data_IF_059347496442
#
_entry.id   IF_059347496442
#
_cell.length_a   1.000
_cell.length_b   1.000
_cell.length_c   1.000
_cell.angle_alpha   90.00
_cell.angle_beta   90.00
_cell.angle_gamma   90.00
#
_symmetry.space_group_name_H-M   'P 1'
#
loop_
_entity.id
_entity.type
_entity.pdbx_description
1 polymer ?
#
# COMPACT_ATOMS: atom_id res chain seq x y z
N UNK A 1 -17.82 -6.98 3.70
CA UNK A 1 -17.42 -8.44 3.98
C UNK A 1 -16.68 -9.18 3.21
N UNK A 2 -15.43 -9.45 3.93
CA UNK A 2 -14.80 -10.64 3.04
C UNK A 2 -15.41 -12.11 2.76
N UNK A 3 -14.60 -12.96 2.15
CA UNK A 3 -14.87 -14.37 2.05
C UNK A 3 -14.25 -15.18 3.17
N UNK A 4 -15.23 -16.42 3.35
CA UNK A 4 -14.62 -17.13 4.93
C UNK A 4 -12.91 -17.57 4.07
N UNK A 5 -12.49 -17.83 3.28
CA UNK A 5 -11.30 -18.36 2.91
C UNK A 5 -10.09 -17.65 3.57
N UNK A 6 -10.61 -16.03 2.94
CA UNK A 6 -9.50 -15.19 3.27
C UNK A 6 -9.45 -14.89 4.77
N UNK A 7 -10.36 -14.78 5.35
CA UNK A 7 -10.38 -14.50 6.81
C UNK A 7 -9.21 -15.40 8.14
N UNK A 8 -8.86 -14.97 8.98
CA UNK A 8 -8.48 -15.57 10.00
C UNK A 8 -9.10 -15.47 11.32
N UNK A 9 -9.06 -16.31 12.11
CA UNK A 9 -9.46 -16.01 13.24
C UNK A 9 -9.01 -15.52 14.21
N UNK A 10 -9.94 -14.87 15.24
CA UNK A 10 -9.65 -14.01 16.25
C UNK A 10 -10.20 -14.50 17.27
N UNK A 11 -9.15 -15.22 18.47
CA UNK A 11 -9.76 -15.94 19.69
C UNK A 11 -9.37 -14.86 20.66
N UNK A 12 -10.63 -15.21 21.61
CA UNK A 12 -10.45 -14.77 22.98
C UNK A 12 -11.24 -15.55 24.11
N UNK A 13 -10.23 -15.98 25.06
CA UNK A 13 -10.62 -17.03 25.83
C UNK A 13 -10.76 -16.05 27.47
N UNK A 14 -11.98 -16.28 27.85
CA UNK A 14 -11.87 -14.91 29.13
C UNK A 14 -13.25 -16.13 30.39
N UNK A 15 -13.25 -15.87 31.57
CA UNK A 15 -14.11 -16.20 32.03
C UNK A 15 -14.26 -17.55 31.87
N UNK A 16 -13.83 -18.38 31.25
CA UNK A 16 -14.07 -19.91 30.93
C UNK A 16 -14.77 -20.19 29.88
N UNK A 17 -15.22 -19.19 28.97
CA UNK A 17 -15.65 -19.14 27.52
C UNK A 17 -15.04 -18.71 26.60
N UNK A 18 -15.45 -19.27 25.51
CA UNK A 18 -14.27 -18.83 24.51
C UNK A 18 -14.89 -17.53 23.26
N UNK A 19 -14.59 -16.70 22.60
CA UNK A 19 -15.50 -16.13 21.68
C UNK A 19 -14.19 -15.89 20.26
N UNK A 20 -15.02 -15.82 19.26
CA UNK A 20 -14.15 -16.47 17.90
C UNK A 20 -14.44 -15.68 16.95
N UNK A 21 -14.01 -14.66 16.02
CA UNK A 21 -14.42 -13.65 14.84
C UNK A 21 -13.71 -13.97 13.61
N UNK A 22 -14.51 -14.09 12.45
CA UNK A 22 -13.89 -13.85 11.29
C UNK A 22 -13.18 -12.93 10.65
N UNK A 23 -11.88 -11.98 10.52
CA UNK A 23 -11.67 -10.87 10.48
C UNK A 23 -10.68 -11.29 9.31
N UNK A 24 -10.20 -9.84 8.52
CA UNK A 24 -9.43 -9.77 7.21
C UNK A 24 -8.07 -9.61 8.53
N UNK A 25 -6.93 -11.04 8.11
CA UNK A 25 -5.83 -10.65 8.94
C UNK A 25 -5.18 -9.19 8.56
N UNK A 26 -5.22 -8.28 7.74
CA UNK A 26 -4.45 -7.18 8.20
C UNK A 26 -5.43 -5.86 8.95
N UNK A 27 -6.42 -6.02 8.57
CA UNK A 27 -7.50 -5.28 9.38
C UNK A 27 -7.17 -5.79 11.07
N UNK A 28 -6.98 -7.16 10.88
CA UNK A 28 -6.91 -7.79 12.40
C UNK A 28 -6.27 -7.00 13.35
N UNK A 29 -5.01 -6.83 12.47
CA UNK A 29 -3.31 -6.63 13.03
C UNK A 29 -2.89 -5.18 13.28
N UNK A 30 -4.53 -4.35 12.74
CA UNK A 30 -4.69 -3.03 12.53
C UNK A 30 -5.54 -2.39 13.54
N UNK A 31 -6.28 -3.30 14.05
CA UNK A 31 -7.09 -3.07 14.91
C UNK A 31 -6.49 -3.25 16.11
N UNK A 32 -5.92 -3.97 16.27
CA UNK A 32 -4.80 -4.95 17.45
C UNK A 32 -3.64 -3.59 17.67
N UNK A 33 -3.45 -2.72 16.73
CA UNK A 33 -2.41 -2.45 17.06
C UNK A 33 -3.24 -0.61 17.54
N UNK A 34 -4.20 -0.43 16.98
CA UNK A 34 -5.19 0.78 16.99
C UNK A 34 -4.90 1.76 16.01
N UNK A 35 -4.86 1.38 14.89
CA UNK A 35 -4.42 2.20 13.86
C UNK A 35 -5.17 1.76 12.75
N UNK A 36 -6.22 1.23 13.12
CA UNK A 36 -8.05 0.73 12.19
C UNK A 36 -8.68 2.04 11.63
N UNK A 37 -8.78 2.80 11.22
CA UNK A 37 -9.88 3.62 10.50
C UNK A 37 -10.72 3.24 9.66
N UNK A 38 -10.85 2.15 9.15
CA UNK A 38 -11.69 1.44 8.08
C UNK A 38 -13.14 1.60 8.50
N UNK A 39 -14.19 0.57 7.69
CA UNK A 39 -15.00 0.17 8.27
C UNK A 39 -15.38 -1.52 8.24
N UNK A 40 -15.93 -1.34 10.15
CA UNK A 40 -15.44 -2.68 10.45
C UNK A 40 -16.30 -4.02 9.51
N UNK A 41 -17.48 -3.91 9.45
CA UNK A 41 -18.50 -4.94 8.17
C UNK A 41 -17.91 -4.89 6.97
N UNK A 42 -17.03 -3.85 7.13
CA UNK A 42 -15.83 -4.39 4.56
C UNK A 42 -14.64 -5.92 5.04
N UNK A 43 -14.79 -5.62 6.37
CA UNK A 43 -13.40 -6.57 7.09
C UNK A 43 -13.78 -7.67 7.75
N UNK A 44 -15.08 -8.03 8.25
CA UNK A 44 -15.17 -9.11 8.53
C UNK A 44 -15.75 -10.11 7.86
N UNK A 45 -15.77 -11.40 7.92
CA UNK A 45 -16.49 -12.34 6.78
C UNK A 45 -17.87 -12.62 7.36
N UNK A 46 -18.21 -12.67 8.92
CA UNK A 46 -19.58 -12.49 9.25
C UNK A 46 -19.94 -11.60 10.35
N UNK A 47 -20.96 -11.27 10.69
CA UNK A 47 -21.55 -10.03 11.81
C UNK A 47 -21.91 -10.55 12.83
N UNK A 48 -20.87 -11.83 13.45
CA UNK A 48 -21.18 -12.65 14.05
C UNK A 48 -20.03 -12.97 15.17
N UNK A 49 -20.36 -13.18 16.78
CA UNK A 49 -19.34 -13.93 17.44
C UNK A 49 -19.52 -15.39 17.61
N UNK A 50 -18.51 -16.12 16.96
CA UNK A 50 -19.01 -18.02 17.82
C UNK A 50 -17.86 -18.16 19.04
N UNK A 51 -18.38 -19.28 19.36
CA UNK A 51 -17.96 -20.19 20.16
C UNK A 51 -17.11 -20.92 19.91
N UNK A 52 -16.98 -21.61 18.64
CA UNK A 52 -16.66 -22.27 17.21
C UNK A 52 -17.51 -22.09 16.44
N UNK A 53 -15.85 -21.15 15.09
CA UNK A 53 -16.34 -19.86 14.23
C UNK A 53 -16.59 -21.48 12.99
N UNK A 54 -15.72 -22.44 13.35
CA UNK A 54 -15.63 -23.71 12.25
C UNK A 54 -17.13 -24.65 12.36
N UNK A 55 -17.90 -24.55 13.61
CA UNK A 55 -19.23 -25.27 13.34
C UNK A 55 -20.39 -24.39 13.34
N UNK A 56 -19.86 -22.83 13.24
CA UNK A 56 -20.76 -21.83 13.59
C UNK A 56 -21.57 -21.86 15.07
N UNK A 57 -20.77 -22.74 15.89
CA UNK A 57 -21.39 -22.52 17.18
C UNK A 57 -21.63 -21.06 17.95
N UNK A 58 -22.78 -20.79 18.52
CA UNK A 58 -22.80 -19.44 19.49
C UNK A 58 -22.79 -19.46 20.58
N UNK A 59 -21.81 -18.68 21.42
CA UNK A 59 -21.63 -18.09 22.91
C UNK A 59 -23.11 -18.16 23.26
N UNK A 60 -22.95 -18.74 25.06
CA UNK A 60 -24.34 -17.93 25.27
C UNK A 60 -24.29 -16.54 25.50
N UNK A 61 -25.77 -16.12 25.61
CA UNK A 61 -25.96 -14.38 25.64
C UNK A 61 -25.36 -13.79 27.15
N UNK A 62 -25.85 -14.79 28.26
CA UNK A 62 -25.28 -14.41 29.70
C UNK A 62 -23.51 -14.11 29.59
N UNK A 63 -22.64 -15.21 28.66
CA UNK A 63 -21.53 -15.31 28.74
C UNK A 63 -20.96 -13.64 27.78
N UNK A 64 -21.32 -13.25 26.89
CA UNK A 64 -21.29 -12.03 26.56
C UNK A 64 -21.67 -10.68 27.04
N UNK A 65 -22.68 -10.93 27.44
CA UNK A 65 -23.00 -9.87 28.86
C UNK A 65 -22.31 -9.75 29.79
N UNK A 66 -21.31 -11.13 30.64
CA UNK A 66 -20.37 -11.31 31.62
C UNK A 66 -19.18 -10.72 31.15
N UNK A 67 -18.80 -10.93 30.11
CA UNK A 67 -17.15 -10.78 29.44
C UNK A 67 -17.12 -8.88 28.88
N UNK A 68 -18.40 -8.50 27.97
CA UNK A 68 -18.56 -7.55 27.10
C UNK A 68 -19.20 -6.19 28.16
N UNK A 69 -20.21 -6.75 28.73
CA UNK A 69 -21.44 -5.79 29.35
C UNK A 69 -22.48 -5.77 27.82
N UNK A 70 -22.25 -6.13 26.64
CA UNK A 70 -23.25 -6.49 25.51
C UNK A 70 -23.47 -7.46 24.87
N UNK A 71 -24.70 -7.88 24.37
CA UNK A 71 -24.97 -8.81 23.12
C UNK A 71 -24.70 -8.59 21.91
N UNK A 72 -24.44 -7.00 21.26
CA UNK A 72 -24.02 -6.82 19.98
C UNK A 72 -22.73 -6.99 19.73
N UNK A 73 -23.11 -8.00 18.02
CA UNK A 73 -21.58 -8.34 17.74
C UNK A 73 -20.60 -7.30 17.42
N UNK A 74 -20.84 -6.03 16.81
CA UNK A 74 -20.59 -5.07 15.95
C UNK A 74 -19.84 -4.32 17.33
N UNK A 75 -19.91 -3.98 18.73
CA UNK A 75 -19.18 -3.86 19.64
C UNK A 75 -18.24 -4.61 20.10
N UNK A 76 -18.36 -6.36 20.10
CA UNK A 76 -17.31 -7.16 20.64
C UNK A 76 -16.71 -7.77 20.13
N UNK A 77 -17.18 -7.60 18.49
CA UNK A 77 -16.02 -8.05 17.34
C UNK A 77 -14.53 -7.10 17.59
N UNK A 78 -14.24 -5.98 17.72
CA UNK A 78 -13.34 -5.20 17.76
C UNK A 78 -12.31 -5.49 19.20
N UNK A 79 -13.23 -5.80 20.37
CA UNK A 79 -13.01 -6.36 21.68
C UNK A 79 -12.14 -7.76 21.75
N UNK A 80 -12.76 -8.47 21.10
CA UNK A 80 -12.31 -9.89 20.94
C UNK A 80 -10.82 -9.75 19.72
N UNK A 81 -10.80 -9.09 18.94
CA UNK A 81 -9.65 -8.55 18.09
C UNK A 81 -8.30 -8.34 19.14
N UNK A 82 -8.74 -7.15 19.87
CA UNK A 82 -8.05 -6.29 20.67
C UNK A 82 -7.43 -7.40 21.77
N UNK A 83 -8.07 -7.85 22.21
CA UNK A 83 -7.53 -8.38 23.26
C UNK A 83 -7.73 -10.24 23.33
N UNK A 84 -7.70 -10.32 22.28
CA UNK A 84 -7.28 -11.88 21.75
C UNK A 84 -6.05 -12.53 20.98
N UNK A 85 -6.23 -13.43 20.57
CA UNK A 85 -4.98 -13.83 19.86
C UNK A 85 -5.53 -14.57 18.19
N UNK A 86 -5.17 -13.91 17.35
CA UNK A 86 -4.82 -14.20 15.91
C UNK A 86 -4.44 -15.73 15.16
N UNK A 87 -5.15 -16.54 15.03
CA UNK A 87 -4.95 -17.91 14.80
C UNK A 87 -4.65 -17.58 13.33
N UNK A 88 -3.59 -17.68 13.02
CA UNK A 88 -2.75 -17.48 11.23
C UNK A 88 -2.46 -19.08 11.61
N UNK A 89 -2.79 -19.64 10.35
CA UNK A 89 -2.25 -20.95 10.05
C UNK A 89 -0.86 -20.90 8.67
N UNK A 90 0.11 -21.73 8.86
CA UNK A 90 1.18 -21.89 8.47
C UNK A 90 1.03 -21.38 6.89
N UNK A 91 0.27 -22.23 6.28
CA UNK A 91 -0.49 -21.73 4.81
C UNK A 91 -0.94 -20.23 4.64
N UNK A 92 -1.56 -19.37 4.94
CA UNK A 92 -1.80 -18.37 5.41
C UNK A 92 -0.70 -17.37 6.42
N UNK A 93 0.37 -17.99 6.73
CA UNK A 93 1.37 -16.76 7.07
C UNK A 93 2.19 -16.78 5.69
N UNK A 94 2.32 -17.44 4.91
CA UNK A 94 3.23 -18.09 3.57
C UNK A 94 2.48 -17.09 3.06
N UNK A 95 1.58 -16.98 2.68
CA UNK A 95 0.49 -16.43 1.36
C UNK A 95 0.67 -14.59 1.97
N UNK A 96 0.89 -14.98 2.70
CA UNK A 96 0.46 -12.88 3.24
C UNK A 96 2.29 -12.88 3.45
N UNK A 97 3.20 -13.27 3.86
CA UNK A 97 4.49 -13.26 3.69
C UNK A 97 4.70 -12.86 1.78
N UNK A 98 4.40 -13.72 0.64
CA UNK A 98 4.72 -13.69 -0.23
C UNK A 98 3.76 -12.64 -0.75
N UNK A 99 2.66 -11.49 -0.35
CA UNK A 99 2.02 -10.68 -0.54
C UNK A 99 2.92 -9.76 -0.36
N UNK A 100 2.81 -9.64 0.97
CA UNK A 100 3.96 -8.43 1.42
C UNK A 100 4.85 -8.04 1.10
N UNK A 101 6.12 -8.95 0.33
CA UNK A 101 7.22 -9.26 -0.26
C UNK A 101 6.42 -8.75 -2.01
N UNK A 102 6.10 -9.24 -2.78
CA UNK A 102 5.44 -8.15 -3.37
C UNK A 102 4.85 -6.87 -3.65
N UNK A 103 4.31 -6.54 -2.73
CA UNK A 103 3.37 -4.77 -2.31
C UNK A 103 5.42 -4.18 -1.68
N UNK A 104 5.95 -5.01 -1.08
CA UNK A 104 7.25 -4.10 -0.41
C UNK A 104 8.36 -4.07 -2.00
N UNK A 105 8.17 -5.21 -2.60
CA UNK A 105 9.54 -5.02 -3.86
C UNK A 105 8.84 -3.99 -5.31
N UNK A 106 7.27 -3.85 -4.94
CA UNK A 106 6.92 -2.79 -5.96
C UNK A 106 7.21 -1.30 -5.39
N UNK A 107 7.19 -1.46 -3.86
CA UNK A 107 7.13 0.22 -3.44
C UNK A 107 8.42 0.72 -3.76
N UNK A 108 9.71 -0.41 -3.31
CA UNK A 108 10.81 -0.34 -3.62
C UNK A 108 10.98 0.76 -4.82
N UNK A 109 10.73 -0.30 -6.37
CA UNK A 109 10.89 -0.49 -7.57
C UNK A 109 10.23 0.96 -7.91
N UNK A 110 8.79 1.63 -7.14
CA UNK A 110 8.43 2.92 -7.81
C UNK A 110 9.19 4.29 -7.16
N UNK A 111 9.98 3.99 -6.23
CA UNK A 111 10.95 5.30 -5.32
C UNK A 111 12.52 4.75 -5.91
N UNK A 112 12.97 3.97 -6.72
CA UNK A 112 14.44 3.49 -6.36
C UNK A 112 14.86 3.69 -7.67
N UNK A 113 15.97 4.81 -7.73
CA UNK A 113 16.85 4.61 -8.88
C UNK A 113 18.23 4.26 -8.66
N UNK A 114 18.87 4.00 -10.09
CA UNK A 114 20.21 3.23 -9.68
C UNK A 114 21.17 4.52 -10.48
N UNK A 115 21.85 5.04 -9.42
CA UNK A 115 22.43 6.29 -9.85
C UNK A 115 24.50 6.31 -10.13
N UNK A 116 24.05 4.58 -10.25
CA UNK A 116 25.39 4.67 -11.45
C UNK A 116 25.18 4.46 -13.05
N UNK A 117 23.80 4.32 -13.33
CA UNK A 117 23.06 4.50 -14.56
C UNK A 117 22.13 5.20 -14.64
N UNK A 118 22.69 6.84 -14.66
CA UNK A 118 21.56 8.03 -14.92
C UNK A 118 20.67 7.91 -14.42
N UNK A 119 20.66 7.49 -13.26
CA UNK A 119 19.59 7.76 -12.07
C UNK A 119 18.11 6.96 -12.98
N UNK A 120 18.64 5.98 -13.72
CA UNK A 120 17.36 5.08 -14.25
C UNK A 120 16.93 4.44 -13.22
N UNK A 121 15.17 4.27 -13.33
CA UNK A 121 14.46 3.04 -12.42
C UNK A 121 15.13 2.21 -12.54
N UNK A 122 14.81 1.26 -11.39
CA UNK A 122 15.00 -0.01 -10.67
C UNK A 122 13.85 -0.68 -11.37
N UNK A 123 14.18 -2.40 -12.24
CA UNK A 123 12.75 -3.03 -12.63
C UNK A 123 12.76 -3.91 -11.48
N UNK A 124 11.32 -4.21 -11.04
CA UNK A 124 10.67 -5.06 -10.14
C UNK A 124 11.94 -6.01 -9.78
N UNK A 125 12.01 -6.95 -10.86
CA UNK A 125 12.76 -8.04 -10.74
C UNK A 125 14.38 -8.06 -10.02
N UNK A 126 14.72 -6.93 -10.49
CA UNK A 126 16.08 -6.30 -9.93
C UNK A 126 16.25 -6.33 -8.58
N UNK A 127 14.97 -5.65 -7.92
CA UNK A 127 15.08 -5.48 -6.62
C UNK A 127 14.71 -7.01 -6.02
N UNK A 128 13.59 -7.73 -6.41
CA UNK A 128 13.61 -8.80 -5.68
C UNK A 128 14.53 -9.90 -5.82
N UNK A 129 15.62 -9.96 -7.14
CA UNK A 129 17.00 -10.73 -6.94
C UNK A 129 17.71 -10.23 -5.68
N UNK A 130 18.08 -8.99 -5.45
CA UNK A 130 18.50 -8.12 -4.92
C UNK A 130 18.09 -8.52 -3.13
N UNK A 131 16.95 -8.16 -2.94
CA UNK A 131 16.68 -8.47 -1.78
C UNK A 131 16.31 -10.01 -1.25
N UNK A 132 16.64 -10.91 -2.04
CA UNK A 132 16.75 -12.55 -2.22
C UNK A 132 18.57 -12.55 -1.95
N UNK A 133 19.30 -12.39 -2.62
CA UNK A 133 20.96 -12.20 -2.55
C UNK A 133 21.11 -11.50 -0.97
N UNK A 134 20.64 -10.28 -0.64
CA UNK A 134 20.57 -9.88 0.76
C UNK A 134 20.45 -10.70 1.83
N UNK A 135 19.19 -12.21 1.43
CA UNK A 135 18.84 -12.57 2.81
C UNK A 135 17.57 -11.81 3.41
N UNK A 136 16.55 -10.53 2.94
CA UNK A 136 15.80 -9.86 3.47
C UNK A 136 14.88 -10.73 3.49
N UNK A 137 14.21 -10.99 4.68
CA UNK A 137 12.06 -11.68 4.68
C UNK A 137 11.36 -10.47 5.26
N UNK A 138 10.33 -10.32 4.95
CA UNK A 138 9.53 -9.50 5.11
C UNK A 138 8.46 -10.26 6.28
N UNK A 139 8.44 -9.10 7.19
CA UNK A 139 7.42 -9.62 8.51
C UNK A 139 5.80 -9.81 8.04
N UNK A 140 5.23 -10.55 7.73
CA UNK A 140 4.09 -10.76 7.54
C UNK A 140 3.19 -10.00 8.60
N UNK A 141 3.71 -10.26 9.86
CA UNK A 141 2.76 -9.38 10.80
C UNK A 141 3.04 -8.11 10.94
N UNK A 142 3.96 -7.21 10.06
CA UNK A 142 4.41 -5.83 10.36
C UNK A 142 3.86 -5.37 9.44
N UNK A 143 3.05 -3.56 9.00
CA UNK A 143 3.12 -2.94 8.04
C UNK A 143 4.38 -2.84 6.72
N UNK A 144 4.12 -2.90 5.44
CA UNK A 144 5.04 -2.91 4.50
C UNK A 144 5.79 -1.35 4.35
N UNK A 145 5.09 -0.77 4.61
CA UNK A 145 5.94 0.68 5.19
C UNK A 145 6.93 0.94 6.42
N UNK A 146 6.65 0.23 7.29
CA UNK A 146 7.67 0.34 8.54
C UNK A 146 8.82 -0.72 8.46
N UNK A 147 8.91 -1.27 7.22
CA UNK A 147 10.20 -2.36 6.28
C UNK A 147 10.43 -2.02 4.85
N UNK A 148 10.68 -0.81 4.61
CA UNK A 148 11.31 -0.42 3.55
C UNK A 148 12.61 0.09 4.39
N UNK A 149 12.38 1.07 4.94
CA UNK A 149 14.18 1.19 4.91
C UNK A 149 14.94 0.45 5.87
N UNK A 150 14.60 -0.91 6.47
CA UNK A 150 15.27 -1.79 6.69
C UNK A 150 15.90 -2.71 5.42
N UNK A 151 14.52 -2.85 4.74
CA UNK A 151 14.85 -3.15 2.88
C UNK A 151 16.08 -2.81 2.15
N UNK A 152 15.79 -1.26 2.86
CA UNK A 152 16.83 -0.33 1.80
C UNK A 152 18.12 -0.74 2.21
N UNK A 153 18.27 -0.22 3.33
CA UNK A 153 19.57 -0.83 4.06
C UNK A 153 20.30 -2.41 4.16
N UNK A 154 19.69 -3.03 3.41
CA UNK A 154 19.50 -4.76 3.19
C UNK A 154 20.19 -4.93 1.79
N UNK A 155 19.50 -3.64 0.89
CA UNK A 155 19.96 -4.08 -0.38
C UNK A 155 21.14 -2.83 -0.88
N UNK A 156 21.08 -2.21 -0.19
CA UNK A 156 22.51 -1.07 -0.23
C UNK A 156 24.20 -1.46 -0.92
N UNK A 157 24.25 -2.88 -0.04
CA UNK A 157 25.57 -3.68 -0.06
C UNK A 157 25.56 -4.25 -1.48
N UNK A 158 24.16 -4.64 -2.09
CA UNK A 158 24.10 -5.62 -2.76
C UNK A 158 24.16 -4.77 -4.28
N UNK A 159 23.03 -3.73 -4.44
CA UNK A 159 22.93 -2.42 -5.63
C UNK A 159 23.09 -1.31 -5.25
N UNK A 160 23.47 -0.85 -6.32
CA UNK A 160 23.42 1.09 -5.97
C UNK A 160 22.24 1.25 -6.16
N UNK A 161 21.65 1.68 -4.78
CA UNK A 161 20.51 2.12 -5.19
C UNK A 161 19.88 3.35 -4.13
N UNK A 162 19.30 4.58 -4.68
CA UNK A 162 18.46 5.62 -4.03
C UNK A 162 17.34 5.62 -4.50
N UNK A 163 16.63 6.09 -3.30
CA UNK A 163 14.85 6.98 -3.21
C UNK A 163 15.85 8.10 -3.34
N UNK A 164 14.70 8.57 -4.40
CA UNK A 164 14.38 9.77 -4.82
C UNK A 164 13.21 10.12 -5.63
N UNK A 165 13.10 11.67 -5.75
CA UNK A 165 11.97 12.29 -6.20
C UNK A 165 12.60 13.04 -7.67
N UNK A 166 11.63 12.68 -8.38
CA UNK A 166 11.60 14.19 -9.93
C UNK A 166 10.84 14.67 -9.94
N UNK A 167 11.28 15.86 -10.83
CA UNK A 167 10.16 16.83 -11.01
C UNK A 167 10.64 17.01 -12.59
N UNK A 168 8.91 16.80 -13.56
CA UNK A 168 9.22 16.83 -14.57
C UNK A 168 8.54 17.97 -14.97
N UNK A 169 8.76 18.83 -15.80
CA UNK A 169 7.87 19.45 -16.77
C UNK A 169 7.61 19.02 -18.08
N UNK A 170 6.39 19.20 -18.34
CA UNK A 170 5.60 18.61 -19.65
C UNK A 170 4.55 19.83 -20.00
N UNK A 171 5.10 19.80 -21.68
CA UNK A 171 4.48 20.95 -22.22
C UNK A 171 3.70 19.88 -23.74
N UNK A 172 2.15 19.91 -23.14
CA UNK A 172 1.04 19.11 -24.00
C UNK A 172 0.80 20.16 -24.81
N UNK A 173 0.31 19.73 -26.15
CA UNK A 173 0.03 20.50 -27.45
C UNK A 173 -1.55 21.32 -27.30
N UNK A 174 -2.10 22.31 -27.77
CA UNK A 174 -3.19 22.73 -27.82
C UNK A 174 -4.30 21.67 -28.15
N UNK A 175 -4.12 20.71 -29.31
CA UNK A 175 -4.64 19.40 -29.82
C UNK A 175 -5.46 18.52 -28.25
N UNK A 176 -3.95 18.05 -27.26
CA UNK A 176 -4.33 17.20 -26.47
C UNK A 176 -4.33 17.70 -24.84
N UNK A 177 -3.79 19.15 -24.78
CA UNK A 177 -4.08 19.80 -23.40
C UNK A 177 -5.33 19.43 -22.95
N UNK A 178 -6.43 19.58 -23.00
CA UNK A 178 -7.70 19.84 -22.62
C UNK A 178 -8.15 17.92 -21.97
N UNK A 179 -7.32 17.21 -22.42
CA UNK A 179 -8.08 15.67 -22.07
C UNK A 179 -6.94 15.06 -21.39
N UNK A 180 -5.12 15.56 -21.80
CA UNK A 180 -4.42 15.25 -21.07
C UNK A 180 -4.24 15.49 -19.77
N UNK A 181 -3.98 17.01 -19.64
CA UNK A 181 -3.45 17.40 -17.90
C UNK A 181 -4.75 17.15 -17.05
N UNK A 182 -5.95 16.71 -16.65
CA UNK A 182 -6.34 16.24 -15.63
C UNK A 182 -5.33 14.65 -15.15
N UNK A 183 -4.83 13.85 -16.39
CA UNK A 183 -4.24 12.89 -15.70
C UNK A 183 -3.06 12.90 -15.53
N UNK A 184 -1.92 14.07 -16.03
CA UNK A 184 -0.95 14.67 -15.72
C UNK A 184 -1.00 14.86 -13.64
N UNK A 185 -1.77 16.00 -13.55
CA UNK A 185 -2.44 16.51 -12.39
C UNK A 185 -2.71 15.07 -11.52
N UNK A 186 -3.08 13.91 -12.07
CA UNK A 186 -3.06 12.83 -10.99
C UNK A 186 -2.03 11.78 -11.27
N UNK A 187 -1.02 11.94 -11.58
CA UNK A 187 0.07 11.09 -11.59
C UNK A 187 1.25 11.55 -10.50
N UNK A 188 0.98 13.26 -10.20
CA UNK A 188 2.14 13.37 -8.84
C UNK A 188 1.62 14.46 -8.41
N UNK A 189 2.57 15.52 -7.48
CA UNK A 189 2.04 16.68 -7.13
C UNK A 189 2.42 17.32 -8.24
N UNK A 190 2.05 18.42 -8.53
CA UNK A 190 1.89 19.38 -9.31
C UNK A 190 1.94 20.43 -8.79
N UNK A 191 3.64 20.91 -8.78
CA UNK A 191 3.95 22.01 -8.19
C UNK A 191 3.32 23.30 -8.96
N UNK A 192 3.75 23.43 -10.36
CA UNK A 192 3.21 24.49 -11.13
C UNK A 192 2.16 24.26 -12.55
N UNK A 193 1.54 25.23 -12.87
CA UNK A 193 0.82 25.06 -14.71
C UNK A 193 0.78 26.55 -14.81
N UNK A 194 0.58 26.31 -16.33
CA UNK A 194 0.15 27.48 -16.95
C UNK A 194 -0.26 26.99 -18.32
N UNK A 195 -1.16 27.51 -18.87
CA UNK A 195 -1.93 27.73 -20.26
C UNK A 195 -1.21 28.57 -20.86
N UNK A 196 -0.80 28.47 -22.00
CA UNK A 196 0.12 29.47 -23.24
C UNK A 196 -1.09 29.84 -24.30
N UNK A 197 -0.36 30.97 -24.72
CA UNK A 197 -1.37 31.43 -25.64
C UNK A 197 -1.71 30.80 -27.13
N UNK A 198 -0.90 29.68 -27.17
CA UNK A 198 -1.15 28.90 -28.78
C UNK A 198 -2.31 27.74 -28.07
N UNK A 199 -2.92 27.93 -26.99
CA UNK A 199 -3.40 26.75 -26.59
C UNK A 199 -3.00 25.78 -25.86
N UNK A 200 -1.43 25.69 -25.89
CA UNK A 200 -1.11 24.38 -25.08
C UNK A 200 -0.59 24.67 -23.81
N UNK A 201 -0.71 23.58 -22.90
CA UNK A 201 -0.47 23.67 -21.60
C UNK A 201 0.89 23.05 -20.75
N UNK A 202 1.08 23.90 -20.45
CA UNK A 202 2.83 23.47 -19.29
C UNK A 202 2.53 23.20 -17.95
N UNK A 203 2.64 22.14 -17.29
CA UNK A 203 2.76 21.41 -16.17
C UNK A 203 4.16 21.22 -15.73
N UNK A 204 4.24 21.19 -14.19
CA UNK A 204 5.45 21.12 -13.94
C UNK A 204 4.92 20.06 -12.24
N UNK A 205 5.52 19.16 -12.35
CA UNK A 205 5.05 17.90 -11.76
C UNK A 205 6.11 16.85 -11.13
N UNK A 206 6.25 16.73 -9.14
CA UNK A 206 6.41 16.12 -8.70
C UNK A 206 6.21 14.27 -8.67
N UNK A 207 6.82 13.60 -8.98
CA UNK A 207 6.45 12.11 -8.17
C UNK A 207 7.75 10.99 -7.88
N UNK A 208 7.97 10.36 -7.42
CA UNK A 208 8.73 8.88 -6.96
C UNK A 208 9.48 8.89 -8.68
N UNK A 209 10.85 9.15 -8.27
CA UNK A 209 11.51 8.89 -9.16
C UNK A 209 11.93 7.43 -10.47
N UNK A 210 11.33 6.50 -9.38
CA UNK A 210 11.20 4.92 -9.86
C UNK A 210 10.14 4.92 -11.16
N UNK A 211 9.01 6.28 -11.20
CA UNK A 211 7.62 5.74 -11.83
C UNK A 211 7.74 6.79 -13.41
N UNK A 212 9.04 6.94 -13.30
CA UNK A 212 9.47 7.92 -14.85
C UNK A 212 9.01 7.37 -15.99
N UNK A 213 9.59 6.07 -16.15
CA UNK A 213 8.39 5.45 -17.33
C UNK A 213 7.17 5.48 -17.72
N UNK A 214 6.88 5.52 -16.69
CA UNK A 214 5.30 5.16 -16.27
C UNK A 214 4.26 6.47 -16.78
N UNK A 215 5.10 7.37 -16.22
CA UNK A 215 4.91 9.11 -16.51
C UNK A 215 5.01 9.41 -18.17
N UNK A 216 6.24 8.79 -18.64
CA UNK A 216 6.74 9.10 -19.99
C UNK A 216 5.55 7.96 -20.91
N UNK A 217 5.29 7.21 -20.43
CA UNK A 217 4.33 6.13 -20.99
C UNK A 217 2.81 6.43 -21.01
N UNK A 218 2.35 7.34 -20.24
CA UNK A 218 1.01 7.95 -19.88
C UNK A 218 1.02 9.05 -20.98
N UNK A 219 1.61 9.62 -20.58
CA UNK A 219 2.16 10.99 -21.99
C UNK A 219 1.89 10.81 -22.80
N UNK A 220 2.81 9.72 -23.34
CA UNK A 220 2.74 9.52 -24.83
C UNK A 220 1.10 8.72 -25.45
N UNK A 221 0.52 7.85 -24.57
CA UNK A 221 -0.38 7.47 -24.53
C UNK A 221 -1.46 8.67 -25.20
N UNK A 222 -1.46 9.27 -24.33
CA UNK A 222 -2.66 10.64 -23.95
C UNK A 222 -2.03 11.74 -25.00
N UNK A 223 -1.07 11.48 -26.01
CA UNK A 223 -0.97 12.89 -26.74
C UNK A 223 -0.17 12.17 -28.09
N UNK A 224 -0.24 10.98 -28.40
CA UNK A 224 0.75 9.90 -29.33
C UNK A 224 2.25 10.88 -29.92
N UNK A 225 2.76 11.23 -28.77
CA UNK A 225 4.28 10.91 -28.85
C UNK A 225 4.32 12.07 -28.87
N UNK A 226 3.45 13.33 -28.96
CA UNK A 226 3.87 14.84 -29.20
C UNK A 226 4.46 15.54 -28.49
N UNK A 227 4.31 15.26 -26.83
CA UNK A 227 4.00 15.85 -25.97
C UNK A 227 5.94 16.59 -25.62
N UNK A 228 6.80 17.36 -24.88
CA UNK A 228 7.27 17.42 -24.89
C UNK A 228 7.65 17.53 -22.90
N UNK A 229 8.55 16.32 -22.55
CA UNK A 229 9.02 16.17 -21.43
C UNK A 229 10.89 16.65 -21.29
N UNK A 230 10.83 17.03 -19.90
CA UNK A 230 12.41 17.87 -19.59
C UNK A 230 12.04 17.60 -17.80
N UNK A 231 13.00 16.73 -17.45
CA UNK A 231 13.68 16.57 -15.65
C UNK A 231 14.24 18.18 -15.57
N UNK A 232 13.55 18.27 -14.72
CA UNK A 232 14.05 19.80 -14.24
C UNK A 232 15.33 19.32 -12.33
N UNK A 233 16.40 20.13 -12.32
CA UNK A 233 17.41 19.27 -11.38
C UNK A 233 17.61 20.05 -10.54
N UNK A 234 17.29 21.25 -10.69
CA UNK A 234 16.76 22.54 -9.69
C UNK A 234 15.86 23.33 -9.45
N UNK A 235 15.79 23.28 -8.00
CA UNK A 235 14.40 24.27 -7.87
C UNK A 235 14.38 25.66 -8.10
N UNK A 236 15.59 26.20 -8.63
CA UNK A 236 15.46 27.53 -8.86
C UNK A 236 15.24 27.42 -10.65
N UNK A 237 14.53 26.46 -11.50
CA UNK A 237 14.51 26.39 -12.51
C UNK A 237 13.11 26.50 -12.84
N UNK A 238 11.99 26.19 -11.55
CA UNK A 238 10.67 26.62 -11.42
C UNK A 238 10.63 28.15 -11.61
N UNK A 239 11.36 28.90 -11.08
CA UNK A 239 11.10 30.04 -10.32
C UNK A 239 11.24 31.06 -11.84
N UNK A 240 12.01 30.58 -12.78
CA UNK A 240 12.36 30.93 -14.01
C UNK A 240 11.44 31.68 -15.18
N UNK A 241 10.32 32.37 -15.53
CA UNK A 241 9.94 32.57 -17.01
C UNK A 241 8.67 32.80 -16.35
#
# INVERSE_FOLDING_TARGET
MISLDEAVTARLESHGARFEVLVDPDAALAIKRGEFDGDLEEVIAAEDVFEDASRGDRPAENDLETVFDTTDPMEIIPEVIRRGEIQITAEQRREMQEQKHRQLVNRIARNAINPQMDDAPHPPDRIESALEQAGFKVDPMEPVETQVDDALDALRPVIPIRFDEVIVAVQLPAEYAGSAQAQVRQFGDLKREEWQNDGSWVGVVEFPAGMQNDFYDLVNEHTSGTAETRIIKDEDEISTR
#
